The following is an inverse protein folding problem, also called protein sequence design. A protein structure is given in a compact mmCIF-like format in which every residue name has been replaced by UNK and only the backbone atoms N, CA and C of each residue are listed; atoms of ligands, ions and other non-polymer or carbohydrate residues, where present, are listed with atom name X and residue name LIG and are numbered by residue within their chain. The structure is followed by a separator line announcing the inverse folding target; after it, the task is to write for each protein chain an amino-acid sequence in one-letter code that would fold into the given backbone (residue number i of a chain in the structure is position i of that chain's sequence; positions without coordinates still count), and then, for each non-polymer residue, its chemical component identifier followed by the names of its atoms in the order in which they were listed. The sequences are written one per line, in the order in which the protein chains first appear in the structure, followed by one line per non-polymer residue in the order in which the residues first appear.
data_IF_860669363717
#
_entry.id   IF_860669363717
#
_cell.length_a   1.000
_cell.length_b   1.000
_cell.length_c   1.000
_cell.angle_alpha   90.00
_cell.angle_beta   90.00
_cell.angle_gamma   90.00
#
_symmetry.space_group_name_H-M   'P 1'
#
loop_
_entity.id
_entity.type
_entity.pdbx_description
1 polymer ?
#
# COMPACT_ATOMS: atom_id res chain seq x y z
N UNK A 1 42.54 54.62 26.32
CA UNK A 1 41.67 54.10 27.04
C UNK A 1 41.14 53.00 26.70
N UNK A 2 41.00 52.37 26.94
CA UNK A 2 40.42 50.67 26.72
C UNK A 2 38.57 50.84 26.43
N UNK A 3 38.46 49.92 25.24
CA UNK A 3 36.82 50.00 24.52
C UNK A 3 36.70 48.33 24.32
N UNK A 4 36.72 47.03 25.46
CA UNK A 4 36.55 45.86 25.29
C UNK A 4 34.58 46.21 24.34
N UNK A 5 34.93 45.79 22.88
CA UNK A 5 33.50 45.25 22.43
C UNK A 5 33.46 44.13 22.23
N UNK A 6 32.38 44.15 23.65
CA UNK A 6 31.86 42.71 23.48
C UNK A 6 31.06 41.81 22.24
N UNK A 7 31.51 41.13 21.67
CA UNK A 7 31.39 40.74 20.31
C UNK A 7 30.72 39.35 20.92
N UNK A 8 29.28 39.47 21.38
CA UNK A 8 28.10 38.35 21.80
C UNK A 8 27.18 38.20 20.49
N UNK A 9 27.47 37.23 19.65
CA UNK A 9 26.19 36.09 18.89
C UNK A 9 25.55 37.38 17.72
N UNK A 10 26.65 36.18 16.75
CA UNK A 10 25.28 35.65 15.65
C UNK A 10 25.97 34.74 14.70
N UNK A 11 26.14 33.55 14.92
CA UNK A 11 26.56 32.39 14.12
C UNK A 11 24.91 32.63 13.48
N UNK A 12 25.26 33.16 12.04
CA UNK A 12 23.92 32.58 10.93
C UNK A 12 24.14 31.13 10.84
N UNK A 13 23.20 30.42 11.88
CA UNK A 13 22.64 29.08 10.58
C UNK A 13 22.08 29.56 9.56
N UNK A 14 22.79 29.75 8.12
CA UNK A 14 22.57 29.76 7.11
C UNK A 14 21.81 28.50 6.55
N UNK A 15 20.62 28.11 7.13
CA UNK A 15 20.04 27.04 6.80
C UNK A 15 19.59 27.48 5.32
N UNK A 16 19.72 26.70 4.16
CA UNK A 16 19.14 27.12 2.55
C UNK A 16 17.69 27.37 2.80
N UNK A 17 17.27 28.26 2.31
CA UNK A 17 15.87 28.75 2.29
C UNK A 17 15.15 27.65 0.97
N UNK A 18 14.87 26.60 1.04
CA UNK A 18 15.20 25.46 -0.09
C UNK A 18 13.91 26.17 -0.34
N UNK A 19 14.03 26.74 -1.86
CA UNK A 19 12.68 27.32 -2.86
C UNK A 19 11.70 26.16 -2.95
N UNK A 20 10.23 26.66 -2.82
CA UNK A 20 9.09 25.79 -2.72
C UNK A 20 9.00 24.93 -3.92
N UNK A 21 9.73 25.55 -4.82
CA UNK A 21 9.44 24.49 -5.86
C UNK A 21 10.54 23.82 -6.17
N UNK A 22 11.51 23.06 -5.40
CA UNK A 22 12.54 22.17 -5.63
C UNK A 22 12.40 21.08 -4.47
N UNK A 23 11.44 21.18 -3.42
CA UNK A 23 10.90 20.10 -2.64
C UNK A 23 9.94 19.04 -3.69
N UNK A 24 9.48 19.79 -4.00
CA UNK A 24 8.51 18.32 -5.23
C UNK A 24 9.28 17.72 -6.31
N UNK A 25 10.87 17.95 -6.06
CA UNK A 25 11.46 17.28 -7.30
C UNK A 25 12.19 15.95 -6.50
N UNK A 26 12.24 16.08 -4.99
CA UNK A 26 12.59 15.05 -4.29
C UNK A 26 12.19 14.21 -4.12
N UNK A 27 13.03 12.53 -4.20
CA UNK A 27 12.09 11.37 -3.51
C UNK A 27 12.63 10.42 -2.08
N UNK A 28 11.95 10.24 -1.95
CA UNK A 28 12.54 9.34 -0.19
C UNK A 28 11.83 8.26 -0.07
N UNK A 29 12.55 7.22 0.24
CA UNK A 29 11.99 5.94 0.52
C UNK A 29 11.45 5.52 2.14
N UNK A 30 10.40 4.72 2.18
CA UNK A 30 9.94 4.49 3.36
C UNK A 30 11.20 4.54 4.81
N UNK A 31 12.29 3.76 4.24
CA UNK A 31 13.19 3.89 5.53
C UNK A 31 13.97 4.91 5.41
N UNK A 32 14.37 6.20 4.43
CA UNK A 32 14.63 7.43 5.05
C UNK A 32 13.42 8.04 5.64
N UNK A 33 12.38 7.87 5.44
CA UNK A 33 11.26 8.69 6.14
C UNK A 33 11.49 8.11 7.96
N UNK A 34 11.40 6.96 8.05
CA UNK A 34 11.40 5.60 9.06
C UNK A 34 12.57 6.42 10.09
N UNK A 35 13.96 6.87 9.59
CA UNK A 35 14.92 7.27 10.29
C UNK A 35 14.70 8.58 11.11
N UNK A 36 13.48 9.62 10.77
CA UNK A 36 13.14 10.44 11.23
C UNK A 36 11.97 10.47 12.41
N UNK A 37 11.57 9.45 13.39
CA UNK A 37 11.14 8.65 13.69
C UNK A 37 11.20 9.71 15.45
N UNK A 38 11.82 10.82 15.70
CA UNK A 38 11.62 11.08 16.83
C UNK A 38 10.41 12.74 16.83
N UNK A 39 10.25 13.38 18.28
CA UNK A 39 9.31 14.48 18.34
C UNK A 39 10.51 15.37 18.14
N UNK A 40 12.22 15.77 18.33
CA UNK A 40 12.61 16.63 17.39
C UNK A 40 12.76 16.98 16.05
N UNK A 41 13.00 15.49 15.34
CA UNK A 41 13.30 15.10 14.31
C UNK A 41 12.06 14.65 13.63
N UNK A 42 10.70 14.90 13.12
CA UNK A 42 9.54 14.04 12.82
C UNK A 42 8.74 14.47 11.57
N UNK A 43 9.31 13.30 10.72
CA UNK A 43 8.76 13.48 9.40
C UNK A 43 7.35 12.73 9.36
N UNK A 44 6.57 13.04 8.87
CA UNK A 44 5.20 11.88 8.45
C UNK A 44 5.05 11.84 6.78
N UNK A 45 4.46 10.61 6.34
CA UNK A 45 3.95 10.53 4.64
C UNK A 45 2.27 11.04 4.82
N UNK A 46 1.58 11.40 4.38
CA UNK A 46 0.23 11.74 4.14
C UNK A 46 -0.11 12.03 2.76
N UNK A 47 -0.64 11.12 2.24
CA UNK A 47 -1.23 11.26 0.80
C UNK A 47 0.35 10.73 -0.34
N UNK A 48 1.14 10.00 -0.20
CA UNK A 48 2.78 9.57 -0.56
C UNK A 48 3.32 10.87 -1.00
N UNK A 49 3.19 11.91 0.28
CA UNK A 49 3.90 12.79 0.29
C UNK A 49 4.53 13.15 1.73
N UNK A 50 6.21 13.63 1.62
CA UNK A 50 6.54 13.19 2.94
C UNK A 50 6.48 14.84 3.79
N UNK A 51 6.47 15.02 4.83
CA UNK A 51 6.79 16.35 5.42
C UNK A 51 7.38 16.45 6.48
N UNK A 52 8.56 17.28 6.60
CA UNK A 52 9.16 17.49 8.02
C UNK A 52 8.56 18.42 8.78
N UNK A 53 7.66 17.87 10.02
CA UNK A 53 6.48 18.29 11.09
C UNK A 53 7.46 18.78 12.26
N UNK A 54 8.60 18.41 12.49
CA UNK A 54 8.99 18.61 14.04
C UNK A 54 8.62 19.91 14.87
N UNK A 55 8.32 21.24 13.83
CA UNK A 55 8.74 22.42 14.24
C UNK A 55 6.92 23.10 14.21
N UNK A 56 6.26 21.70 14.44
CA UNK A 56 4.98 22.28 14.14
C UNK A 56 3.97 21.47 15.40
N UNK A 57 4.47 20.20 15.75
CA UNK A 57 4.07 19.24 16.69
C UNK A 57 4.02 20.16 17.80
N UNK A 58 4.35 21.20 18.76
CA UNK A 58 3.87 21.80 19.56
C UNK A 58 3.16 22.80 19.26
N UNK A 59 2.51 23.19 18.26
CA UNK A 59 1.70 24.22 17.76
C UNK A 59 0.06 23.76 17.11
N UNK A 60 0.25 22.49 17.05
CA UNK A 60 -0.66 21.32 16.52
C UNK A 60 -2.22 21.66 17.41
N UNK A 61 -3.06 21.89 17.00
CA UNK A 61 -4.54 21.95 17.91
C UNK A 61 -4.91 21.04 18.27
N UNK A 62 -4.68 19.73 17.61
CA UNK A 62 -5.21 18.37 18.14
C UNK A 62 -4.38 18.12 19.11
N UNK A 63 -3.27 18.27 19.95
CA UNK A 63 -2.29 18.13 20.82
C UNK A 63 -1.12 17.77 20.36
N UNK A 64 -0.18 17.50 20.53
CA UNK A 64 1.14 17.05 20.59
C UNK A 64 0.76 15.69 20.16
N UNK A 65 0.54 14.44 20.86
CA UNK A 65 0.82 13.07 20.57
C UNK A 65 -0.27 12.92 19.20
N UNK A 66 -1.25 14.05 18.92
CA UNK A 66 -1.89 13.34 17.65
C UNK A 66 -0.95 13.68 16.20
N UNK A 67 0.51 14.18 16.48
CA UNK A 67 1.02 14.08 15.89
C UNK A 67 2.26 13.16 16.14
N UNK A 68 3.32 13.53 17.09
CA UNK A 68 3.85 12.49 17.66
C UNK A 68 3.96 10.83 17.28
N UNK A 69 2.75 10.59 17.90
CA UNK A 69 3.01 8.96 17.29
C UNK A 69 3.49 8.48 16.18
N UNK A 70 3.19 9.40 14.76
CA UNK A 70 3.14 8.96 13.84
C UNK A 70 4.60 9.42 12.88
N UNK A 71 5.41 10.01 13.86
CA UNK A 71 6.95 10.34 13.32
C UNK A 71 7.39 9.06 13.03
N UNK A 72 8.12 9.09 11.80
CA UNK A 72 8.49 7.76 10.81
C UNK A 72 7.83 7.04 10.03
N UNK A 73 6.22 7.84 10.25
CA UNK A 73 5.26 6.56 9.40
C UNK A 73 4.27 7.21 8.95
N UNK A 74 3.11 6.47 8.11
CA UNK A 74 2.48 7.21 7.54
C UNK A 74 1.54 7.50 8.56
N UNK A 75 1.32 8.43 8.11
CA UNK A 75 0.01 9.50 8.96
C UNK A 75 -1.57 9.61 8.36
N UNK A 76 -1.86 9.24 6.96
CA UNK A 76 -2.33 9.37 5.90
C UNK A 76 -4.34 9.01 6.64
N UNK A 77 -4.14 8.15 7.47
CA UNK A 77 -5.31 8.30 7.63
C UNK A 77 -5.70 8.82 9.24
N UNK A 78 -4.95 8.91 10.23
CA UNK A 78 -5.13 9.95 10.69
C UNK A 78 -4.82 11.17 10.20
N UNK A 79 -4.73 11.61 9.49
CA UNK A 79 -4.68 12.80 8.59
C UNK A 79 -5.96 13.27 8.16
N UNK A 80 -6.96 12.18 7.51
CA UNK A 80 -7.69 12.12 6.56
C UNK A 80 -9.21 12.34 7.50
N UNK A 81 -9.05 11.70 9.09
CA UNK A 81 -9.76 11.06 9.67
C UNK A 81 -10.20 12.14 11.25
N UNK A 82 -9.16 13.04 11.45
CA UNK A 82 -8.45 13.34 12.60
C UNK A 82 -8.28 12.63 13.94
N UNK A 83 -8.14 11.19 13.46
CA UNK A 83 -8.49 9.99 14.70
C UNK A 83 -9.54 9.58 15.21
N UNK A 84 -10.69 9.61 13.85
CA UNK A 84 -12.21 9.13 13.90
C UNK A 84 -13.09 10.77 14.32
N UNK A 85 -12.18 11.74 14.29
CA UNK A 85 -13.14 13.14 15.33
C UNK A 85 -13.43 14.08 13.49
N UNK A 86 -13.23 13.54 12.61
CA UNK A 86 -13.90 14.01 11.48
C UNK A 86 -12.89 14.61 10.02
N UNK A 87 -13.03 15.63 9.85
CA UNK A 87 -11.92 16.01 8.40
C UNK A 87 -11.12 17.07 8.90
N UNK A 88 -9.57 17.74 8.64
CA UNK A 88 -9.07 18.88 8.44
C UNK A 88 -9.72 19.75 7.67
N UNK A 89 -9.95 20.70 8.41
CA UNK A 89 -9.97 22.04 7.12
C UNK A 89 -8.77 22.25 6.19
N UNK A 90 -9.93 22.94 5.61
CA UNK A 90 -8.84 23.77 4.27
C UNK A 90 -7.41 24.29 4.56
N UNK A 91 -8.17 25.18 5.96
CA UNK A 91 -6.69 25.91 6.37
C UNK A 91 -5.82 24.49 7.05
N UNK A 92 -6.07 23.47 7.40
CA UNK A 92 -4.89 22.56 8.42
C UNK A 92 -4.25 21.78 6.56
N UNK A 93 -4.90 22.04 5.71
CA UNK A 93 -4.25 21.24 4.55
C UNK A 93 -3.61 22.15 3.70
N UNK A 94 -3.55 23.33 3.67
CA UNK A 94 -2.47 24.45 3.58
C UNK A 94 -1.08 24.34 4.43
N UNK A 95 -1.96 24.75 5.62
CA UNK A 95 -0.78 24.58 6.68
C UNK A 95 0.02 23.15 6.70
N UNK A 96 -0.15 21.92 6.24
CA UNK A 96 0.63 21.11 6.22
C UNK A 96 1.45 21.00 5.10
N UNK A 97 1.24 21.96 3.61
CA UNK A 97 1.55 22.20 2.85
C UNK A 97 3.18 22.77 2.82
N UNK A 98 3.26 23.79 3.89
CA UNK A 98 4.13 24.18 4.61
C UNK A 98 5.45 23.52 4.61
N UNK A 99 5.32 22.05 5.12
CA UNK A 99 6.05 21.23 5.70
C UNK A 99 6.79 20.22 4.71
N UNK A 100 6.31 20.55 3.21
CA UNK A 100 6.86 19.63 2.32
C UNK A 100 7.98 19.40 2.08
N UNK A 101 8.48 18.16 2.12
CA UNK A 101 10.10 18.24 1.94
C UNK A 101 10.15 17.42 0.46
N UNK A 102 9.25 16.29 0.28
CA UNK A 102 9.23 15.23 -1.30
C UNK A 102 8.24 14.63 -1.52
N UNK A 103 8.31 13.90 -2.20
CA UNK A 103 7.30 12.71 -2.29
C UNK A 103 7.97 11.06 -1.68
N UNK A 104 6.85 10.22 -1.68
CA UNK A 104 7.47 8.56 -1.31
C UNK A 104 8.11 8.37 -2.60
N UNK A 105 8.84 7.93 -2.68
CA UNK A 105 9.65 6.93 -3.68
C UNK A 105 8.92 5.57 -3.94
N UNK A 106 8.06 5.41 -4.49
CA UNK A 106 7.12 3.96 -5.03
C UNK A 106 8.13 3.20 -5.36
N UNK A 107 8.88 2.61 -5.05
CA UNK A 107 10.20 1.60 -5.62
C UNK A 107 8.68 0.63 -6.72
N UNK A 108 8.56 1.23 -8.01
CA UNK A 108 8.38 0.69 -8.71
C UNK A 108 9.69 -0.32 -9.54
N UNK A 109 9.18 -1.40 -8.51
CA UNK A 109 11.03 -2.64 -8.83
C UNK A 109 10.95 -3.19 -10.27
N UNK A 110 10.82 -2.76 -11.01
CA UNK A 110 11.60 -3.90 -12.83
C UNK A 110 12.98 -4.47 -11.76
N UNK A 111 12.70 -5.98 -11.13
CA UNK A 111 12.91 -6.29 -10.75
C UNK A 111 13.71 -7.40 -12.03
N UNK A 112 14.47 -7.48 -12.52
CA UNK A 112 15.24 -8.32 -12.96
C UNK A 112 15.94 -8.61 -11.62
N UNK A 113 15.68 -9.71 -11.39
CA UNK A 113 16.74 -11.46 -11.20
C UNK A 113 17.97 -10.30 -10.41
N UNK A 114 17.90 -10.35 -8.93
CA UNK A 114 18.70 -10.51 -7.71
C UNK A 114 18.02 -10.74 -6.80
N UNK A 115 17.69 -12.67 -6.24
CA UNK A 115 17.79 -13.13 -5.17
C UNK A 115 18.52 -12.53 -4.13
N UNK A 116 17.51 -11.56 -3.20
CA UNK A 116 18.07 -11.57 -1.63
C UNK A 116 16.69 -12.33 -0.41
N UNK A 117 17.29 -13.64 -0.10
CA UNK A 117 15.98 -14.41 1.11
C UNK A 117 16.52 -13.40 1.83
N UNK A 118 15.49 -12.91 2.25
CA UNK A 118 14.54 -12.61 3.76
C UNK A 118 14.41 -14.03 4.07
N UNK A 119 15.09 -14.85 4.27
CA UNK A 119 14.33 -16.27 5.07
C UNK A 119 13.65 -15.51 6.39
N UNK A 120 12.10 -15.49 6.32
CA UNK A 120 11.70 -15.99 7.49
C UNK A 120 11.65 -17.70 7.54
N UNK A 121 11.99 -17.50 9.05
CA UNK A 121 11.88 -18.84 9.20
C UNK A 121 10.67 -19.95 9.71
N UNK A 122 10.02 -20.14 8.14
CA UNK A 122 9.36 -21.01 8.23
C UNK A 122 9.62 -22.53 8.32
N UNK A 123 9.62 -23.35 8.92
CA UNK A 123 9.71 -24.54 9.25
C UNK A 123 9.65 -25.27 7.96
N UNK A 124 11.03 -26.03 7.39
CA UNK A 124 10.78 -26.89 6.34
C UNK A 124 10.24 -28.00 6.86
N UNK A 125 8.80 -28.57 6.64
CA UNK A 125 8.12 -29.69 7.02
C UNK A 125 6.76 -29.62 6.66
N UNK A 126 6.68 -29.20 5.57
CA UNK A 126 5.55 -28.99 4.69
C UNK A 126 5.34 -29.77 3.04
N UNK A 127 4.09 -30.42 2.91
CA UNK A 127 4.10 -31.00 1.89
C UNK A 127 4.13 -30.33 0.63
N UNK A 128 4.15 -30.85 -0.11
CA UNK A 128 4.42 -29.93 -1.84
C UNK A 128 2.71 -29.34 -2.41
N UNK A 129 1.72 -30.11 -1.28
CA UNK A 129 0.51 -29.36 -1.45
C UNK A 129 0.22 -27.92 -0.59
N UNK A 130 0.62 -28.11 0.40
CA UNK A 130 0.78 -27.07 1.49
C UNK A 130 1.65 -25.79 0.27
N UNK A 131 2.49 -26.36 0.20
CA UNK A 131 3.65 -25.45 -0.53
C UNK A 131 2.88 -23.99 -1.95
N UNK A 132 2.09 -25.10 -2.63
CA UNK A 132 1.30 -24.51 -4.17
C UNK A 132 -0.26 -23.70 -3.06
N UNK A 133 -0.68 -23.99 -2.17
CA UNK A 133 -1.68 -23.64 -1.67
C UNK A 133 -1.25 -21.98 -1.27
N UNK A 134 0.27 -21.53 -0.43
CA UNK A 134 0.57 -20.10 -0.05
C UNK A 134 0.95 -19.51 -1.37
N UNK A 135 1.60 -20.47 -2.00
CA UNK A 135 2.29 -19.61 -3.65
C UNK A 135 0.87 -18.72 -4.12
N UNK A 136 -0.36 -19.74 -4.36
CA UNK A 136 -1.66 -19.05 -4.78
C UNK A 136 -2.12 -18.35 -3.80
N UNK A 137 -2.20 -18.09 -2.91
CA UNK A 137 -2.65 -16.98 -1.70
C UNK A 137 -1.66 -16.04 -2.02
N UNK A 138 -0.05 -16.07 -2.26
CA UNK A 138 0.45 -15.30 -2.26
C UNK A 138 0.11 -13.90 -3.44
N UNK A 139 -0.02 -14.81 -4.63
CA UNK A 139 -0.67 -14.23 -5.78
C UNK A 139 -1.32 -13.17 -5.91
N UNK A 140 -2.71 -13.81 -5.22
CA UNK A 140 -3.85 -13.10 -5.01
C UNK A 140 -3.51 -12.17 -4.23
N UNK A 141 -2.89 -11.82 -3.50
CA UNK A 141 -2.56 -10.47 -2.56
C UNK A 141 -1.83 -9.56 -3.42
N UNK A 142 -0.62 -10.09 -3.90
CA UNK A 142 -0.20 -9.10 -5.17
C UNK A 142 -0.83 -8.60 -6.28
N UNK A 143 -1.53 -9.07 -6.69
CA UNK A 143 -2.99 -8.69 -7.50
C UNK A 143 -3.52 -8.19 -7.25
N UNK A 144 -4.49 -8.44 -5.95
CA UNK A 144 -5.14 -7.41 -5.40
C UNK A 144 -4.65 -5.88 -4.85
N UNK A 145 -3.55 -5.99 -4.81
CA UNK A 145 -3.29 -4.89 -3.94
C UNK A 145 -2.10 -4.22 -5.35
N UNK A 146 -1.79 -4.38 -6.38
CA UNK A 146 -1.51 -3.84 -7.52
C UNK A 146 -2.82 -2.99 -8.02
N UNK A 147 -3.83 -4.35 -7.94
CA UNK A 147 -5.39 -3.10 -8.87
C UNK A 147 -5.72 -1.81 -7.61
N UNK A 148 -5.76 -2.29 -6.65
CA UNK A 148 -6.12 -1.29 -5.46
C UNK A 148 -4.92 0.05 -5.69
N UNK A 149 -4.00 -0.01 -5.53
CA UNK A 149 -3.04 1.21 -6.14
C UNK A 149 -3.49 1.71 -7.59
N UNK A 150 -3.77 0.58 -8.49
CA UNK A 150 -3.72 1.29 -9.64
C UNK A 150 -5.16 2.29 -10.04
N UNK A 151 -6.22 1.57 -9.07
CA UNK A 151 -7.56 1.98 -9.29
C UNK A 151 -7.30 3.61 -8.20
N UNK A 152 -5.92 3.60 -7.34
CA UNK A 152 -6.30 5.15 -6.51
C UNK A 152 -5.39 6.29 -7.46
N UNK A 153 -4.65 5.98 -8.23
CA UNK A 153 -3.98 6.48 -8.97
C UNK A 153 -4.85 7.08 -10.24
N UNK A 154 -6.24 6.35 -10.47
CA UNK A 154 -6.95 6.53 -11.62
C UNK A 154 -7.83 7.79 -10.88
N UNK A 155 -8.15 7.27 -9.53
CA UNK A 155 -8.68 8.18 -9.00
C UNK A 155 -8.23 10.00 -8.65
N UNK A 156 -7.09 9.88 -8.12
CA UNK A 156 -5.77 11.13 -8.32
C UNK A 156 -6.03 11.73 -8.98
N UNK A 157 -5.48 10.97 -10.16
CA UNK A 157 -5.97 11.95 -11.88
C UNK A 157 -7.12 12.35 -11.83
N UNK A 158 -8.15 11.98 -11.93
CA UNK A 158 -9.85 11.96 -12.20
C UNK A 158 -9.73 13.47 -11.40
N UNK A 159 -9.67 13.34 -10.33
CA UNK A 159 -9.54 14.58 -9.25
C UNK A 159 -8.48 16.07 -9.44
N UNK A 160 -7.16 15.57 -9.89
CA UNK A 160 -6.52 16.49 -10.55
C UNK A 160 -7.24 17.60 -11.94
N UNK A 161 -7.67 16.43 -12.53
CA UNK A 161 -8.31 17.06 -13.43
C UNK A 161 -9.53 17.61 -13.07
N UNK A 162 -10.41 17.12 -12.63
CA UNK A 162 -11.51 17.81 -12.27
C UNK A 162 -10.90 19.66 -11.52
N UNK A 163 -10.03 19.61 -10.52
CA UNK A 163 -9.37 20.65 -9.99
C UNK A 163 -8.99 21.52 -11.04
N UNK A 164 -8.20 21.16 -12.43
CA UNK A 164 -7.95 21.86 -13.39
C UNK A 164 -8.98 22.57 -14.00
N UNK A 165 -9.83 21.97 -14.24
CA UNK A 165 -11.08 22.50 -15.22
C UNK A 165 -11.65 23.64 -14.63
N UNK A 166 -11.76 23.01 -12.99
CA UNK A 166 -12.22 24.45 -12.29
C UNK A 166 -11.71 25.40 -11.80
N UNK A 167 -10.53 25.26 -11.80
CA UNK A 167 -9.85 26.56 -12.06
C UNK A 167 -9.69 26.99 -13.34
N UNK A 168 -9.56 26.96 -14.59
CA UNK A 168 -9.97 27.67 -15.97
C UNK A 168 -11.51 28.01 -16.11
N UNK A 169 -12.44 27.78 -15.75
CA UNK A 169 -13.75 27.74 -15.24
C UNK A 169 -13.87 28.83 -14.62
N UNK A 170 -13.71 28.86 -13.47
CA UNK A 170 -13.43 30.49 -12.79
C UNK A 170 -12.87 31.60 -13.01
N UNK A 171 -11.37 31.31 -13.68
CA UNK A 171 -10.52 32.23 -14.67
C UNK A 171 -11.34 32.93 -15.58
N UNK A 172 -12.28 32.01 -16.49
CA UNK A 172 -13.31 32.12 -17.88
C UNK A 172 -14.28 33.00 -16.73
N UNK A 173 -14.66 32.69 -15.60
CA UNK A 173 -16.05 33.40 -14.75
C UNK A 173 -15.50 34.97 -14.44
N UNK A 174 -14.61 34.94 -14.16
CA UNK A 174 -14.25 36.19 -13.41
C UNK A 174 -14.11 36.87 -14.47
N UNK A 175 -13.85 36.75 -16.04
CA UNK A 175 -14.02 37.10 -17.28
C UNK A 175 -14.95 38.28 -17.52
N UNK A 176 -16.09 37.78 -17.01
CA UNK A 176 -17.80 37.93 -17.81
C UNK A 176 -17.86 39.51 -16.53
N UNK A 177 -18.45 40.47 -17.52
CA UNK A 177 -18.68 41.44 -17.07
C UNK A 177 -19.69 41.79 -16.20
N UNK A 178 -21.05 41.26 -16.69
CA UNK A 178 -22.24 40.75 -16.20
C UNK A 178 -22.60 40.17 -14.87
N UNK A 179 -22.79 40.81 -13.95
CA UNK A 179 -22.82 39.96 -12.45
C UNK A 179 -23.55 38.89 -12.39
N UNK A 180 -25.11 39.02 -13.25
CA UNK A 180 -25.54 38.09 -12.98
C UNK A 180 -25.39 36.15 -13.66
N UNK A 181 -24.95 37.05 -15.14
CA UNK A 181 -24.02 36.17 -15.97
C UNK A 181 -22.95 35.37 -15.29
N UNK A 182 -22.19 36.14 -14.38
CA UNK A 182 -20.74 35.46 -13.64
C UNK A 182 -21.15 34.79 -12.86
N UNK A 183 -22.20 35.05 -11.46
CA UNK A 183 -22.79 34.40 -10.61
C UNK A 183 -23.18 32.71 -11.49
N UNK A 184 -23.71 32.98 -12.35
CA UNK A 184 -24.59 32.09 -13.20
C UNK A 184 -23.17 30.83 -13.46
N UNK A 185 -22.18 31.70 -14.03
CA UNK A 185 -21.00 30.64 -14.76
C UNK A 185 -20.29 30.03 -13.58
N UNK A 186 -19.89 31.07 -12.46
CA UNK A 186 -19.41 30.38 -10.78
C UNK A 186 -20.04 29.31 -10.42
N UNK A 187 -21.42 29.32 -10.71
CA UNK A 187 -22.42 28.24 -10.09
C UNK A 187 -22.03 26.87 -10.99
N UNK A 188 -22.34 26.85 -12.57
CA UNK A 188 -21.97 26.16 -13.21
C UNK A 188 -20.73 25.47 -12.92
N UNK A 189 -19.93 26.28 -12.87
CA UNK A 189 -18.54 25.52 -12.58
C UNK A 189 -17.72 24.70 -11.25
N UNK A 190 -19.34 25.57 -10.34
CA UNK A 190 -18.98 24.54 -9.04
C UNK A 190 -19.64 23.46 -8.91
N UNK A 191 -20.71 23.26 -9.74
CA UNK A 191 -21.93 21.88 -10.05
C UNK A 191 -21.05 20.49 -10.65
N UNK A 192 -20.22 21.40 -11.97
CA UNK A 192 -19.43 20.31 -12.34
C UNK A 192 -18.27 19.90 -12.02
N UNK A 193 -17.35 20.58 -10.71
CA UNK A 193 -16.29 20.20 -9.94
C UNK A 193 -17.24 19.09 -8.92
N UNK A 194 -18.32 19.49 -8.53
CA UNK A 194 -18.78 18.49 -7.51
C UNK A 194 -19.25 17.61 -8.38
N UNK A 195 -19.89 17.12 -8.86
CA UNK A 195 -20.27 16.09 -10.08
C UNK A 195 -19.12 15.10 -10.05
N UNK A 196 -18.09 15.54 -10.80
CA UNK A 196 -16.55 14.87 -11.68
C UNK A 196 -16.09 14.82 -10.11
N UNK A 197 -16.01 15.31 -8.74
CA UNK A 197 -15.74 14.75 -7.87
C UNK A 197 -16.59 13.55 -7.44
N UNK A 198 -17.81 13.64 -7.25
CA UNK A 198 -18.64 12.51 -6.66
C UNK A 198 -18.35 11.22 -7.55
N UNK A 199 -18.29 11.44 -8.48
CA UNK A 199 -18.45 10.36 -9.62
C UNK A 199 -16.96 9.31 -9.60
N UNK A 200 -15.77 10.37 -9.77
CA UNK A 200 -14.41 9.84 -9.36
C UNK A 200 -14.42 9.09 -8.31
N UNK A 201 -14.92 9.32 -6.76
CA UNK A 201 -15.00 8.80 -5.63
C UNK A 201 -16.75 7.73 -5.89
N UNK A 202 -17.17 7.78 -6.43
CA UNK A 202 -18.21 6.41 -6.91
C UNK A 202 -17.10 5.34 -7.74
N UNK A 203 -16.47 5.98 -8.79
CA UNK A 203 -15.53 4.89 -9.33
C UNK A 203 -14.20 3.80 -8.65
N UNK A 204 -14.25 4.83 -7.61
CA UNK A 204 -13.05 4.38 -6.94
C UNK A 204 -13.65 3.40 -5.74
N UNK A 205 -14.79 3.55 -5.09
CA UNK A 205 -15.47 2.57 -4.36
C UNK A 205 -16.35 1.43 -5.25
N UNK A 206 -16.50 1.73 -6.41
CA UNK A 206 -17.14 0.24 -7.01
C UNK A 206 -16.14 0.14 -7.55
N UNK A 207 -14.62 -0.11 -8.21
CA UNK A 207 -13.64 -0.80 -8.67
C UNK A 207 -13.16 -1.16 -7.30
N UNK A 208 -12.84 -0.77 -6.16
CA UNK A 208 -12.54 -1.42 -5.05
C UNK A 208 -13.59 -2.64 -4.87
N UNK A 209 -14.80 -2.35 -4.56
CA UNK A 209 -15.70 -3.74 -4.47
C UNK A 209 -15.32 -4.82 -5.55
N UNK A 210 -14.85 -4.51 -6.74
CA UNK A 210 -15.05 -5.50 -7.31
C UNK A 210 -13.43 -6.42 -7.57
N UNK A 211 -12.31 -5.44 -7.17
CA UNK A 211 -11.33 -6.02 -6.80
C UNK A 211 -11.28 -7.55 -5.69
N UNK A 212 -12.03 -6.24 -4.54
CA UNK A 212 -12.39 -7.87 -3.48
C UNK A 212 -13.07 -8.63 -4.15
N UNK A 213 -14.29 -8.47 -4.55
CA UNK A 213 -14.93 -9.77 -4.98
C UNK A 213 -14.41 -10.87 -5.98
N UNK A 214 -12.99 -10.09 -6.84
CA UNK A 214 -12.02 -11.32 -7.72
C UNK A 214 -11.65 -12.22 -6.67
N UNK A 215 -10.64 -11.26 -6.11
CA UNK A 215 -9.86 -11.62 -4.97
C UNK A 215 -10.40 -12.57 -4.16
N UNK A 216 -11.79 -12.55 -3.48
CA UNK A 216 -12.49 -13.65 -2.81
C UNK A 216 -12.63 -14.99 -3.46
N UNK A 217 -13.29 -14.96 -4.50
CA UNK A 217 -13.12 -15.81 -5.54
C UNK A 217 -11.75 -16.41 -6.00
N UNK A 218 -10.66 -15.86 -6.38
CA UNK A 218 -9.45 -16.63 -6.49
C UNK A 218 -9.01 -17.31 -5.15
N UNK A 219 -9.49 -16.34 -4.27
CA UNK A 219 -9.34 -17.06 -2.45
C UNK A 219 -9.74 -19.15 -2.63
N UNK A 220 -11.52 -18.79 -3.05
CA UNK A 220 -12.25 -20.45 -2.83
C UNK A 220 -11.71 -21.18 -3.83
N UNK A 221 -10.87 -20.55 -5.49
CA UNK A 221 -10.31 -21.31 -6.37
C UNK A 221 -9.47 -21.97 -5.71
N UNK A 222 -8.41 -20.86 -5.39
CA UNK A 222 -6.90 -21.82 -4.68
C UNK A 222 -7.34 -22.99 -3.87
N UNK A 223 -8.74 -22.67 -2.94
CA UNK A 223 -8.75 -23.76 -1.99
C UNK A 223 -9.52 -25.02 -2.54
N UNK A 224 -10.05 -24.94 -3.34
CA UNK A 224 -10.41 -26.28 -4.21
C UNK A 224 -9.36 -26.80 -4.66
N UNK A 225 -8.41 -26.24 -5.67
CA UNK A 225 -7.02 -27.00 -6.14
C UNK A 225 -6.39 -27.80 -5.16
N UNK A 226 -6.50 -27.40 -3.79
CA UNK A 226 -6.05 -28.31 -2.46
C UNK A 226 -6.40 -29.31 -2.46
N UNK A 227 -7.85 -28.99 -2.01
CA UNK A 227 -8.65 -30.41 -1.38
C UNK A 227 -8.26 -31.34 -2.92
N UNK A 228 -8.86 -31.08 -3.97
CA UNK A 228 -8.64 -32.01 -5.36
C UNK A 228 -7.25 -32.75 -5.10
N UNK A 229 -6.33 -32.06 -4.67
CA UNK A 229 -4.93 -32.37 -4.93
C UNK A 229 -4.72 -33.23 -3.79
N UNK A 230 -5.34 -32.84 -2.47
CA UNK A 230 -5.25 -33.82 -1.63
C UNK A 230 -6.40 -35.10 -1.58
N UNK A 231 -7.12 -35.48 -2.60
CA UNK A 231 -7.43 -36.65 -2.81
C UNK A 231 -7.00 -37.33 -3.65
N UNK A 232 -6.17 -36.29 -4.84
CA UNK A 232 -5.40 -37.20 -5.77
C UNK A 232 -4.28 -38.21 -5.37
N UNK A 233 -3.61 -37.34 -3.98
CA UNK A 233 -2.64 -38.00 -3.18
C UNK A 233 -2.71 -39.11 -2.69
N UNK A 234 -4.02 -38.98 -2.34
CA UNK A 234 -4.69 -39.85 -1.51
C UNK A 234 -5.03 -41.34 -1.90
N UNK A 235 -5.53 -41.30 -3.16
CA UNK A 235 -5.51 -42.27 -4.53
C UNK A 235 -4.73 -42.57 -4.54
N UNK A 236 -4.01 -41.83 -5.28
CA UNK A 236 -2.28 -42.66 -5.48
C UNK A 236 -1.72 -43.47 -4.13
N UNK A 237 -1.28 -43.33 -3.19
CA UNK A 237 -1.36 -43.47 -1.86
C UNK A 237 -2.10 -45.06 -1.86
N UNK A 238 -3.62 -44.97 -1.77
CA UNK A 238 -4.11 -46.09 -1.59
C UNK A 238 -3.75 -47.47 -2.77
N UNK A 239 -3.74 -46.80 -4.26
CA UNK A 239 -3.68 -47.36 -5.39
C UNK A 239 -1.97 -48.23 -5.23
N UNK A 240 -0.81 -47.53 -4.69
CA UNK A 240 0.15 -47.87 -4.39
C UNK A 240 0.02 -48.78 -3.12
N UNK A 241 -0.84 -48.64 -1.89
CA UNK A 241 -0.64 -50.00 -0.80
C UNK A 241 -1.50 -51.02 -1.02
N UNK A 242 -2.16 -51.14 -2.07
CA UNK A 242 -3.06 -52.51 -2.57
C UNK A 242 -2.46 -52.96 -3.34
N UNK A 243 -1.79 -52.82 -4.03
CA UNK A 243 -0.31 -53.02 -4.72
C UNK A 243 0.78 -53.78 -4.27
N UNK A 244 1.37 -53.54 -3.19
CA UNK A 244 2.09 -53.94 -2.15
C UNK A 244 1.83 -54.70 -1.18
N UNK A 245 0.30 -54.92 -1.53
CA UNK A 245 -0.13 -56.37 -0.77
C UNK A 245 -0.69 -57.28 -1.74
N UNK A 246 -1.05 -57.25 -2.95
CA UNK A 246 -0.75 -58.30 -3.99
C UNK A 246 0.77 -58.99 -4.23
N UNK A 247 1.66 -57.54 -4.36
CA UNK A 247 2.92 -58.43 -4.31
C UNK A 247 3.41 -59.27 -3.26
N UNK A 248 2.94 -59.51 -2.30
CA UNK A 248 3.27 -59.96 -0.86
C UNK A 248 2.37 -61.14 -0.80
N UNK A 249 1.27 -60.79 -1.37
CA UNK A 249 0.40 -62.21 -1.33
C UNK A 249 0.71 -63.26 -2.58
N UNK A 250 1.36 -62.68 -3.58
CA UNK A 250 2.18 -63.49 -4.58
C UNK A 250 3.47 -64.36 -4.41
N UNK A 251 4.44 -63.43 -3.63
CA UNK A 251 5.35 -63.92 -2.18
C UNK A 251 5.09 -64.90 -2.07
N UNK A 252 3.95 -64.98 -0.99
CA UNK A 252 3.74 -66.22 0.07
C UNK A 252 3.02 -66.64 -0.91
N UNK A 253 2.47 -67.43 -1.29
CA UNK A 253 1.74 -68.01 -2.38
C UNK A 253 2.86 -68.74 -3.03
N UNK A 254 4.07 -68.23 -4.01
CA UNK A 254 5.00 -68.87 -4.47
C UNK A 254 5.50 -69.86 -3.69
N UNK A 255 6.01 -69.01 -1.97
CA UNK A 255 6.80 -69.86 -0.70
C UNK A 255 6.06 -71.03 -0.75
N UNK A 256 4.82 -70.95 -0.57
CA UNK A 256 3.99 -72.60 -0.20
C UNK A 256 4.02 -73.76 -1.71
N UNK A 257 3.94 -73.01 -2.73
CA UNK A 257 4.28 -74.12 -3.84
C UNK A 257 5.49 -74.87 -3.66
N UNK A 258 6.51 -73.84 -3.16
CA UNK A 258 8.06 -74.62 -3.08
C UNK A 258 8.71 -75.22 -2.32
N UNK A 259 7.47 -75.66 -1.41
CA UNK A 259 7.23 -76.33 -0.18
C UNK A 259 6.75 -77.92 -0.02
N UNK A 260 5.58 -77.89 -1.36
CA UNK A 260 4.79 -79.41 -1.65
C UNK A 260 6.03 -80.02 -3.02
N UNK A 261 6.65 -79.25 -3.10
CA UNK A 261 7.52 -79.98 -4.42
C UNK A 261 8.76 -80.53 -3.92
N UNK A 262 9.13 -81.28 -2.57
CA UNK A 262 10.10 -81.44 -2.17
C UNK A 262 9.80 -82.36 -0.49
N UNK A 263 8.49 -83.34 -1.23
CA UNK A 263 7.89 -84.13 0.25
C UNK A 263 8.16 -85.81 -0.81
N UNK A 264 8.40 -86.07 -2.10
CA UNK A 264 8.12 -87.07 -2.76
C UNK A 264 10.00 -87.26 -3.01
N UNK A 265 10.39 -87.13 -2.32
CA UNK A 265 12.22 -87.72 -2.84
C UNK A 265 12.71 -88.82 -1.18
#
# INVERSE_FOLDING_TARGET
MNKKLFIFFLTLCMSPLLSHAEAASTTFTFNEVASHASTTDCWIIVSDKVYSVASYISLHPGGKNAIANFCGKDATKAFVTKGGKGKHSTFAHSTLGNFLVGNLSVSTSTQNSTIISTSTNYTNSTSTSERLFVTCRQSIIETRDSKIIEARTLYSNAINTAMLKRKEGEKLAIAITDISTKKTAFKKVLNEYKTATKEAQNTLTLTRKKILENAEQQSKDCKIEKEDRSKKINKEKNDFKNNKKDIKKNEDSSRFFKKESKKDD
#
